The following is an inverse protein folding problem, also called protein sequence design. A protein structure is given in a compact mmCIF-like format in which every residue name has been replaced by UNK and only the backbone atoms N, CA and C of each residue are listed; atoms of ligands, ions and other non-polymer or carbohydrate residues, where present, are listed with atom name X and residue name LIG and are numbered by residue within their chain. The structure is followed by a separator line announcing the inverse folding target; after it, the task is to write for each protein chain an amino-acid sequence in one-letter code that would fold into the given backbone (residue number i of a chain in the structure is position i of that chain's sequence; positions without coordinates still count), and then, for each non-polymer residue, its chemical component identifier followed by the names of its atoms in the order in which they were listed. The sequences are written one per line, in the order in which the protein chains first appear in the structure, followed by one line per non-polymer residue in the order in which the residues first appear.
data_IF_100052230916
#
_entry.id   IF_100052230916
#
_cell.length_a   1.000
_cell.length_b   1.000
_cell.length_c   1.000
_cell.angle_alpha   90.00
_cell.angle_beta   90.00
_cell.angle_gamma   90.00
#
_symmetry.space_group_name_H-M   'P 1'
#
loop_
_entity.id
_entity.type
_entity.pdbx_description
1 polymer ?
#
# COMPACT_ATOMS: atom_id res chain seq x y z
N UNK A 1 5.30 15.98 -3.25
CA UNK A 1 6.47 15.11 -2.59
C UNK A 1 7.22 14.52 -4.07
N UNK A 2 7.93 14.35 -4.27
CA UNK A 2 9.06 13.66 -5.09
C UNK A 2 9.53 12.16 -4.87
N UNK A 3 9.51 12.11 -5.78
CA UNK A 3 10.27 9.94 -5.55
C UNK A 3 10.78 9.63 -6.99
N UNK A 4 12.37 10.12 -6.82
CA UNK A 4 13.09 10.09 -8.12
C UNK A 4 13.73 8.90 -8.21
N UNK A 5 13.07 8.10 -9.03
CA UNK A 5 12.88 6.66 -9.72
C UNK A 5 14.39 6.02 -9.81
N UNK A 6 15.24 6.40 -8.99
CA UNK A 6 16.56 6.12 -8.58
C UNK A 6 17.43 4.94 -7.82
N UNK A 7 17.76 4.15 -8.04
CA UNK A 7 18.56 3.22 -6.99
C UNK A 7 19.33 4.31 -5.37
N UNK A 8 20.63 4.76 -6.17
CA UNK A 8 21.28 5.97 -5.62
C UNK A 8 20.43 6.56 -4.57
N UNK A 9 18.96 7.25 -5.00
CA UNK A 9 18.18 8.20 -3.77
C UNK A 9 17.94 6.97 -3.27
N UNK A 10 16.76 6.07 -3.68
CA UNK A 10 16.35 5.23 -2.33
C UNK A 10 17.53 5.11 -1.19
N UNK A 11 18.64 4.52 -1.68
CA UNK A 11 19.47 4.16 -1.13
C UNK A 11 19.96 5.47 0.16
N UNK A 12 19.91 6.38 -0.40
CA UNK A 12 20.22 7.81 0.60
C UNK A 12 19.21 8.26 1.37
N UNK A 13 18.04 8.04 0.67
CA UNK A 13 16.89 8.18 1.46
C UNK A 13 16.75 7.14 2.73
N UNK A 14 16.74 5.74 2.76
CA UNK A 14 17.15 4.59 3.70
C UNK A 14 17.84 5.29 4.61
N UNK A 15 19.54 5.40 4.27
CA UNK A 15 20.15 5.64 5.39
C UNK A 15 19.74 6.92 5.74
N UNK A 16 19.75 7.91 5.13
CA UNK A 16 18.93 9.21 6.59
C UNK A 16 18.00 9.27 7.27
N UNK A 17 16.82 7.89 6.52
CA UNK A 17 15.96 7.71 7.48
C UNK A 17 16.08 6.88 8.73
N UNK A 18 17.06 6.05 8.38
CA UNK A 18 17.83 4.98 9.92
C UNK A 18 18.71 5.74 11.00
N UNK A 19 19.39 7.08 9.90
CA UNK A 19 20.36 7.54 11.30
C UNK A 19 19.47 8.64 11.93
N UNK A 20 18.45 9.55 11.64
CA UNK A 20 18.02 10.34 11.52
C UNK A 20 16.81 10.10 12.47
N UNK A 21 15.48 9.41 11.87
CA UNK A 21 14.42 9.09 12.40
C UNK A 21 13.51 7.64 12.66
N UNK A 22 14.52 6.74 12.41
CA UNK A 22 14.05 5.06 12.76
C UNK A 22 13.87 4.55 14.16
N UNK A 23 14.80 5.45 14.88
CA UNK A 23 14.62 5.01 16.51
C UNK A 23 13.36 5.50 17.34
N UNK A 24 12.70 6.55 16.39
CA UNK A 24 11.98 7.42 17.24
C UNK A 24 10.58 6.53 16.33
N UNK A 25 10.71 6.13 15.45
CA UNK A 25 9.31 5.56 14.29
C UNK A 25 8.51 4.75 14.93
N UNK A 26 8.56 4.40 16.07
CA UNK A 26 7.25 3.13 16.87
C UNK A 26 6.24 4.57 17.30
N UNK A 27 6.68 5.47 17.88
CA UNK A 27 6.17 6.69 18.45
C UNK A 27 5.45 7.26 17.84
N UNK A 28 6.00 7.72 16.44
CA UNK A 28 5.46 9.02 15.79
C UNK A 28 5.06 8.04 14.31
N UNK A 29 5.14 6.80 13.58
CA UNK A 29 4.52 6.02 12.64
C UNK A 29 3.24 6.63 12.88
N UNK A 30 2.55 6.77 13.30
CA UNK A 30 0.59 6.70 13.02
C UNK A 30 0.21 8.58 13.16
N UNK A 31 1.32 9.19 13.14
CA UNK A 31 1.41 10.97 13.04
C UNK A 31 1.43 11.01 11.62
N UNK A 32 0.38 11.95 11.03
CA UNK A 32 0.33 12.45 9.49
C UNK A 32 0.32 14.07 9.57
N UNK A 33 2.05 14.27 9.78
CA UNK A 33 2.17 15.85 9.77
C UNK A 33 1.78 16.57 8.32
N UNK A 34 1.28 15.76 7.51
CA UNK A 34 1.26 16.70 6.37
C UNK A 34 1.97 16.40 5.12
N UNK A 35 2.14 16.39 4.14
CA UNK A 35 2.49 16.28 2.66
C UNK A 35 3.92 16.73 2.60
N UNK A 36 4.23 18.00 3.44
CA UNK A 36 5.43 18.73 3.01
C UNK A 36 6.77 17.45 4.61
N UNK A 37 5.86 17.24 5.57
CA UNK A 37 6.75 16.84 6.94
C UNK A 37 5.95 14.95 7.08
N UNK A 38 6.97 14.28 6.52
CA UNK A 38 6.97 13.23 5.93
C UNK A 38 8.31 11.95 7.24
N UNK A 39 8.95 12.81 7.56
CA UNK A 39 10.06 12.54 8.25
C UNK A 39 10.29 11.19 9.05
N UNK A 40 9.19 11.20 10.14
CA UNK A 40 8.23 10.54 10.54
C UNK A 40 8.20 8.65 9.94
N UNK A 41 8.19 8.70 8.81
CA UNK A 41 7.91 7.32 8.20
C UNK A 41 9.01 7.51 7.00
N UNK A 42 9.40 6.40 6.82
CA UNK A 42 10.32 6.10 5.79
C UNK A 42 10.15 6.49 4.18
N UNK A 43 9.05 6.67 3.74
CA UNK A 43 8.60 6.38 2.49
C UNK A 43 9.16 5.99 1.38
N UNK A 44 9.04 4.44 1.44
CA UNK A 44 10.24 3.60 1.02
C UNK A 44 9.39 2.69 -0.34
N UNK A 45 8.24 2.85 0.33
CA UNK A 45 7.17 1.74 -0.24
C UNK A 45 6.73 1.89 -1.84
N UNK A 46 6.98 2.99 -2.46
CA UNK A 46 7.44 3.26 -4.20
C UNK A 46 8.40 2.45 -4.77
N UNK A 47 9.73 2.29 -4.09
CA UNK A 47 10.76 1.89 -4.36
C UNK A 47 10.88 0.30 -3.72
N UNK A 48 10.19 0.05 -3.09
CA UNK A 48 10.02 -1.13 -2.69
C UNK A 48 9.31 -2.38 -3.64
N UNK A 49 7.95 -1.26 -4.09
CA UNK A 49 6.91 -1.91 -4.67
C UNK A 49 7.09 -2.75 -6.29
N UNK A 50 8.23 -1.67 -6.92
CA UNK A 50 9.03 -1.79 -7.91
C UNK A 50 10.69 -2.40 -7.92
N UNK A 51 10.79 -3.03 -6.44
CA UNK A 51 12.13 -3.54 -6.35
C UNK A 51 13.26 -2.41 -6.79
N UNK A 52 13.20 -1.78 -6.30
CA UNK A 52 14.67 -0.62 -6.45
C UNK A 52 15.00 -1.00 -5.37
N UNK A 53 14.63 -1.28 -4.20
CA UNK A 53 15.23 -1.48 -2.90
C UNK A 53 14.26 -3.19 -2.65
N UNK A 54 14.81 -3.51 -1.70
CA UNK A 54 14.54 -5.25 -1.15
C UNK A 54 14.41 -4.92 0.52
N UNK A 55 13.46 -5.62 0.41
CA UNK A 55 13.13 -5.49 2.23
C UNK A 55 14.04 -6.35 2.72
N UNK A 56 14.64 -7.05 2.43
CA UNK A 56 15.77 -7.76 2.71
C UNK A 56 17.00 -6.61 3.40
N UNK A 57 17.00 -5.84 2.13
CA UNK A 57 18.41 -5.02 2.17
C UNK A 57 17.94 -4.32 3.24
N UNK A 58 16.15 -3.46 3.23
CA UNK A 58 16.16 -2.45 4.67
C UNK A 58 16.41 -2.95 5.55
N UNK A 59 16.43 -4.26 6.08
CA UNK A 59 16.30 -5.05 6.99
C UNK A 59 17.70 -5.06 7.81
N UNK A 60 18.64 -5.47 6.64
CA UNK A 60 19.91 -5.74 7.28
C UNK A 60 20.80 -4.64 7.42
N UNK A 61 20.56 -3.31 7.16
CA UNK A 61 20.95 -1.77 6.92
C UNK A 61 20.75 -1.40 8.24
N UNK A 62 19.24 -1.62 8.66
CA UNK A 62 18.55 -0.77 9.91
C UNK A 62 19.40 -1.88 11.19
N UNK A 63 19.00 -3.32 11.12
CA UNK A 63 19.54 -4.00 12.21
C UNK A 63 21.24 -3.78 12.51
N UNK A 64 21.89 -3.62 11.27
CA UNK A 64 23.13 -2.95 11.94
C UNK A 64 23.34 -1.58 12.34
N UNK A 65 22.24 -0.94 12.37
CA UNK A 65 22.79 0.68 13.65
C UNK A 65 21.67 0.19 14.65
N UNK A 66 20.60 -0.41 14.52
CA UNK A 66 19.41 -0.63 16.01
C UNK A 66 19.52 -2.14 16.66
N UNK A 67 19.57 -2.49 17.44
CA UNK A 67 18.74 -3.77 18.10
C UNK A 67 17.52 -3.66 17.30
N UNK A 68 16.81 -5.17 17.36
CA UNK A 68 15.79 -5.50 17.01
C UNK A 68 14.55 -4.96 17.72
N UNK A 69 14.74 -5.03 19.20
CA UNK A 69 13.95 -4.48 20.30
C UNK A 69 13.86 -3.03 19.84
N UNK A 70 14.30 -2.27 19.60
CA UNK A 70 14.31 -0.44 19.21
C UNK A 70 13.43 -0.47 17.91
N UNK A 71 13.82 -1.67 17.17
CA UNK A 71 13.06 -1.26 15.46
C UNK A 71 12.00 -2.05 15.03
N UNK A 72 11.32 -2.82 16.07
CA UNK A 72 10.53 -3.91 16.25
C UNK A 72 9.44 -3.29 15.17
N UNK A 73 8.92 -2.31 15.59
CA UNK A 73 7.85 -1.71 14.49
C UNK A 73 7.80 -1.78 13.08
N UNK A 74 9.31 -1.15 12.94
CA UNK A 74 9.63 -0.87 11.56
C UNK A 74 9.74 -2.37 11.11
N UNK A 75 10.48 -3.01 11.74
CA UNK A 75 10.32 -4.42 10.62
C UNK A 75 9.11 -5.08 10.64
N UNK A 76 8.52 -4.96 11.77
CA UNK A 76 6.86 -5.49 11.20
C UNK A 76 6.24 -5.11 10.16
N UNK A 77 6.03 -3.04 9.97
CA UNK A 77 5.63 -2.93 8.95
C UNK A 77 6.33 -3.00 7.74
N UNK A 78 7.44 -3.37 7.31
CA UNK A 78 7.87 -3.87 6.41
C UNK A 78 7.85 -4.77 5.87
N UNK A 79 7.83 -5.96 6.76
CA UNK A 79 7.35 -7.73 6.33
C UNK A 79 5.75 -7.77 6.12
N UNK A 80 4.88 -6.60 6.60
CA UNK A 80 3.51 -7.07 6.52
C UNK A 80 3.38 -7.06 4.92
N UNK A 81 4.37 -6.41 4.24
CA UNK A 81 3.99 -6.53 2.65
C UNK A 81 4.47 -7.63 2.12
N UNK A 82 5.54 -8.55 2.45
CA UNK A 82 5.80 -9.84 2.39
C UNK A 82 4.98 -10.96 2.83
N UNK A 83 4.22 -10.52 4.13
CA UNK A 83 3.04 -11.87 4.26
C UNK A 83 1.57 -11.37 3.62
N UNK A 84 1.40 -10.15 3.12
CA UNK A 84 -0.03 -9.95 2.47
C UNK A 84 0.46 -10.44 0.68
N UNK A 85 1.30 -10.37 -0.06
CA UNK A 85 1.64 -11.00 -0.91
C UNK A 85 1.82 -12.66 -1.43
N UNK A 86 2.29 -13.00 -0.27
CA UNK A 86 2.43 -14.69 0.23
C UNK A 86 0.83 -15.54 0.44
N UNK A 87 -0.28 -14.62 1.60
CA UNK A 87 -1.34 -14.93 1.52
C UNK A 87 -2.49 -14.62 0.02
N UNK A 88 -1.70 -13.64 -0.44
CA UNK A 88 -2.90 -13.62 -1.67
C UNK A 88 -2.43 -14.73 -2.68
N UNK A 89 -1.14 -14.82 -2.67
CA UNK A 89 -0.54 -15.79 -3.57
C UNK A 89 -0.74 -17.14 -3.57
N UNK A 90 -1.28 -17.74 -2.00
CA UNK A 90 -1.62 -18.72 -1.76
C UNK A 90 -3.19 -19.05 -1.89
N UNK A 91 -4.06 -17.79 -2.19
CA UNK A 91 -5.11 -17.62 -2.60
C UNK A 91 -5.78 -16.97 -4.06
N UNK A 92 -5.46 -17.80 -4.81
CA UNK A 92 -5.91 -16.53 -6.03
C UNK A 92 -6.84 -16.37 -6.39
N UNK A 93 -7.82 -16.77 -6.16
CA UNK A 93 -9.79 -17.25 -6.66
C UNK A 93 -10.00 -16.16 -5.54
N UNK A 94 -9.42 -15.28 -4.62
CA UNK A 94 -9.68 -14.00 -3.89
C UNK A 94 -9.57 -12.73 -5.05
N UNK A 95 -8.33 -12.98 -5.78
CA UNK A 95 -8.29 -11.73 -6.53
C UNK A 95 -8.96 -12.32 -8.19
N UNK A 96 -9.43 -13.18 -8.58
CA UNK A 96 -10.41 -13.47 -9.75
C UNK A 96 -11.54 -12.61 -9.45
N UNK A 97 -12.33 -12.71 -8.29
CA UNK A 97 -13.55 -12.42 -7.43
C UNK A 97 -13.09 -10.59 -7.28
N UNK A 98 -12.23 -10.29 -6.83
CA UNK A 98 -12.33 -9.49 -6.78
C UNK A 98 -12.44 -7.87 -8.22
N UNK A 99 -11.09 -8.90 -8.91
CA UNK A 99 -11.35 -8.56 -10.53
C UNK A 99 -13.02 -8.56 -11.02
N UNK A 100 -13.73 -9.71 -10.94
CA UNK A 100 -14.85 -9.68 -11.16
C UNK A 100 -16.31 -8.92 -10.57
N UNK A 101 -15.89 -8.25 -9.48
CA UNK A 101 -16.80 -7.28 -8.46
C UNK A 101 -16.28 -6.28 -8.90
N UNK A 102 -14.94 -6.14 -9.35
CA UNK A 102 -14.96 -4.43 -10.55
C UNK A 102 -16.02 -4.22 -11.73
N UNK A 103 -15.71 -5.58 -12.31
CA UNK A 103 -16.33 -5.75 -13.84
C UNK A 103 -17.46 -5.06 -13.16
N UNK A 104 -18.64 -5.85 -12.39
CA UNK A 104 -20.13 -5.88 -11.98
C UNK A 104 -20.25 -4.28 -11.83
N UNK A 105 -19.44 -4.17 -10.88
CA UNK A 105 -19.51 -2.42 -10.27
C UNK A 105 -19.42 -1.57 -11.10
N UNK A 106 -18.47 -1.53 -12.76
CA UNK A 106 -18.20 -0.89 -13.26
C UNK A 106 -19.60 0.36 -13.82
N UNK A 107 -20.57 -0.51 -13.95
CA UNK A 107 -21.70 -0.04 -14.67
C UNK A 107 -22.42 1.26 -14.29
N UNK A 108 -22.48 0.52 -12.36
CA UNK A 108 -22.53 1.82 -11.33
C UNK A 108 -22.02 2.91 -10.90
N UNK A 109 -20.55 2.77 -11.45
CA UNK A 109 -19.82 4.00 -11.20
C UNK A 109 -20.43 5.23 -11.60
N UNK A 110 -20.98 5.26 -13.32
CA UNK A 110 -21.36 6.60 -14.13
C UNK A 110 -22.53 7.36 -13.40
N UNK A 111 -23.48 6.29 -12.56
CA UNK A 111 -24.68 6.58 -12.17
C UNK A 111 -24.53 7.15 -11.09
N UNK A 112 -23.60 6.43 -10.22
CA UNK A 112 -23.45 7.22 -8.56
C UNK A 112 -22.65 8.53 -8.43
N UNK A 113 -23.85 9.36 -7.82
CA UNK A 113 -23.39 11.18 -7.71
C UNK A 113 -22.66 10.89 -6.36
N UNK A 114 -22.44 10.25 -5.27
CA UNK A 114 -21.57 9.92 -4.36
C UNK A 114 -20.40 9.35 -4.79
N UNK A 115 -20.01 8.46 -5.28
CA UNK A 115 -18.56 7.48 -6.01
C UNK A 115 -18.25 9.08 -6.63
N UNK A 116 -18.91 10.03 -7.69
CA UNK A 116 -18.52 11.21 -8.56
C UNK A 116 -17.53 12.11 -7.42
N UNK A 117 -18.81 12.23 -6.82
CA UNK A 117 -17.98 12.85 -5.38
C UNK A 117 -17.21 12.65 -4.54
N UNK A 118 -16.84 11.75 -4.06
CA UNK A 118 -15.61 10.81 -3.73
C UNK A 118 -14.23 10.88 -4.04
N UNK A 119 -14.65 10.58 -5.68
CA UNK A 119 -13.32 10.18 -6.48
C UNK A 119 -12.70 11.67 -6.84
N UNK A 120 -13.45 12.64 -7.07
CA UNK A 120 -13.54 13.86 -7.15
C UNK A 120 -12.80 14.88 -5.75
N UNK A 121 -12.77 14.60 -4.61
CA UNK A 121 -12.49 15.26 -3.60
C UNK A 121 -13.68 16.42 -3.20
N UNK A 122 -15.11 16.40 -3.16
CA UNK A 122 -15.92 17.05 -3.17
C UNK A 122 -17.07 16.60 -2.18
N UNK A 123 -16.84 15.96 -1.32
CA UNK A 123 -17.48 15.83 0.01
C UNK A 123 -17.80 16.44 1.27
N UNK A 124 -18.41 16.01 1.73
CA UNK A 124 -18.85 16.90 2.53
C UNK A 124 -17.68 16.49 3.88
N UNK A 125 -16.49 16.16 3.60
CA UNK A 125 -15.70 15.21 4.36
C UNK A 125 -14.15 16.05 4.05
N UNK A 126 -14.08 17.04 4.78
CA UNK A 126 -12.84 18.01 4.48
C UNK A 126 -11.49 17.42 4.31
N UNK A 127 -10.98 16.04 5.70
CA UNK A 127 -10.09 15.73 5.55
C UNK A 127 -9.71 14.77 4.22
N UNK A 128 -11.30 14.27 4.07
CA UNK A 128 -11.48 13.03 3.04
C UNK A 128 -11.07 14.08 1.51
N UNK A 129 -11.72 15.10 1.35
CA UNK A 129 -11.07 15.61 -0.24
C UNK A 129 -10.06 15.74 -0.21
N UNK A 130 -8.97 16.57 0.72
CA UNK A 130 -7.60 16.91 1.24
C UNK A 130 -7.14 15.87 0.61
N UNK A 131 -7.12 14.40 1.07
CA UNK A 131 -6.43 13.57 1.07
C UNK A 131 -6.75 12.76 -0.51
N UNK A 132 -8.15 13.32 -1.22
CA UNK A 132 -8.28 12.65 -2.34
C UNK A 132 -7.20 13.55 -3.53
N UNK A 133 -6.94 14.99 -3.01
CA UNK A 133 -6.65 15.63 -4.03
C UNK A 133 -4.94 15.75 -3.60
N UNK A 134 -4.38 15.10 -2.33
CA UNK A 134 -3.44 14.68 -1.90
C UNK A 134 -2.53 13.54 -2.72
N UNK A 135 -3.27 12.71 -2.96
CA UNK A 135 -2.75 11.04 -3.64
C UNK A 135 -2.87 11.57 -5.03
N UNK A 136 -3.84 12.21 -5.67
CA UNK A 136 -3.83 12.90 -6.91
C UNK A 136 -2.37 13.32 -7.50
N UNK A 137 -1.78 14.16 -6.41
CA UNK A 137 -1.19 15.10 -6.64
C UNK A 137 0.57 14.24 -6.54
N UNK A 138 0.18 13.52 -5.48
CA UNK A 138 1.51 12.79 -5.17
C UNK A 138 1.76 11.46 -4.98
N UNK A 139 0.82 10.71 -5.25
CA UNK A 139 0.43 9.08 -5.74
C UNK A 139 1.22 8.89 -4.46
N UNK A 140 0.68 9.47 -3.58
CA UNK A 140 1.71 8.78 -1.99
C UNK A 140 0.38 9.30 -1.06
N UNK A 141 0.16 8.24 0.18
CA UNK A 141 -0.93 8.94 1.29
C UNK A 141 -0.04 7.96 2.42
N UNK A 142 -0.15 8.88 3.54
CA UNK A 142 0.62 8.04 4.74
C UNK A 142 -0.20 7.28 5.48
N UNK A 143 0.25 5.84 5.65
CA UNK A 143 -0.18 4.72 6.09
C UNK A 143 -1.44 4.71 6.72
N UNK A 144 -1.29 5.74 7.75
CA UNK A 144 -2.97 5.94 8.73
C UNK A 144 -3.53 6.63 7.87
N UNK A 145 -3.77 7.48 7.12
CA UNK A 145 -4.46 8.40 6.45
C UNK A 145 -5.40 7.07 5.50
N UNK A 146 -4.32 6.26 5.07
CA UNK A 146 -5.21 5.20 3.89
C UNK A 146 -6.41 4.72 4.94
N UNK A 147 -5.50 4.17 6.03
CA UNK A 147 -6.91 3.43 6.80
C UNK A 147 -7.95 4.29 7.11
N UNK A 148 -8.10 5.57 7.89
CA UNK A 148 -8.71 6.59 7.56
C UNK A 148 -9.76 6.96 6.15
N UNK A 149 -8.67 6.99 4.85
CA UNK A 149 -9.49 7.10 3.65
C UNK A 149 -10.74 5.70 3.25
N UNK A 150 -9.91 4.68 3.38
CA UNK A 150 -10.87 3.55 3.66
C UNK A 150 -12.17 3.21 4.17
N UNK A 151 -11.44 3.38 5.51
CA UNK A 151 -13.18 3.76 6.98
C UNK A 151 -14.70 4.77 6.31
N UNK A 152 -13.63 5.76 6.28
CA UNK A 152 -14.54 6.81 5.33
C UNK A 152 -15.56 6.72 4.02
N UNK A 153 -14.95 6.10 3.44
CA UNK A 153 -15.20 5.37 1.97
C UNK A 153 -16.23 4.27 1.80
N UNK A 154 -15.88 3.46 2.97
CA UNK A 154 -17.04 2.20 3.05
C UNK A 154 -18.29 2.74 4.06
N UNK A 155 -17.79 3.09 5.29
CA UNK A 155 -18.41 3.39 6.36
C UNK A 155 -19.47 4.25 6.43
N UNK A 156 -18.63 5.49 5.76
CA UNK A 156 -19.67 6.52 5.92
C UNK A 156 -20.17 7.04 4.86
N UNK A 157 -19.13 6.81 3.70
CA UNK A 157 -19.92 7.10 2.37
C UNK A 157 -20.27 6.01 1.82
N UNK A 158 -20.54 5.34 1.93
CA UNK A 158 -21.46 3.76 1.89
C UNK A 158 -20.88 3.40 0.58
N UNK A 159 -19.51 3.74 0.08
CA UNK A 159 -19.24 2.87 -1.03
C UNK A 159 -18.65 1.89 -0.85
N UNK A 160 -19.13 0.98 -2.53
CA UNK A 160 -18.41 -0.36 -2.59
C UNK A 160 -16.69 -0.51 -2.14
N UNK A 161 -16.39 -0.99 -1.59
CA UNK A 161 -14.47 -1.23 -0.54
C UNK A 161 -13.63 -1.22 -2.04
N UNK A 162 -14.27 -2.09 -3.26
CA UNK A 162 -13.67 -2.59 -4.50
C UNK A 162 -13.22 -1.47 -5.29
N UNK A 163 -14.49 -0.39 -5.04
CA UNK A 163 -14.21 0.92 -6.02
C UNK A 163 -12.78 1.64 -5.63
N UNK A 164 -13.08 1.79 -4.19
CA UNK A 164 -11.82 2.32 -3.47
C UNK A 164 -10.89 1.99 -3.51
N UNK A 165 -10.27 0.98 -3.46
CA UNK A 165 -9.19 -0.17 -3.85
C UNK A 165 -8.55 -0.43 -5.06
N UNK A 166 -9.36 -0.28 -6.11
CA UNK A 166 -9.71 0.49 -7.53
C UNK A 166 -8.56 1.48 -8.18
N UNK A 167 -9.58 2.93 -7.21
CA UNK A 167 -9.48 4.36 -6.68
C UNK A 167 -7.36 4.42 -6.37
N UNK A 168 -7.29 3.36 -4.93
CA UNK A 168 -5.96 3.17 -4.51
C UNK A 168 -5.00 2.94 -5.46
N UNK A 169 -5.50 1.77 -6.53
CA UNK A 169 -4.38 1.15 -7.09
C UNK A 169 -3.86 2.03 -8.55
N UNK A 170 -4.58 2.88 -8.74
CA UNK A 170 -5.02 3.89 -9.93
C UNK A 170 -4.03 4.80 -9.89
N UNK A 171 -3.86 5.27 -8.70
CA UNK A 171 -3.15 6.40 -8.49
C UNK A 171 -1.75 6.04 -7.35
N UNK A 172 -1.95 5.17 -6.56
CA UNK A 172 -1.29 5.04 -5.67
C UNK A 172 0.66 4.47 -6.15
N UNK A 173 1.60 4.76 -6.31
CA UNK A 173 2.89 4.75 -6.52
C UNK A 173 3.22 3.64 -6.18
N UNK A 174 3.33 3.10 -4.97
CA UNK A 174 3.12 1.82 -4.24
C UNK A 174 1.53 0.44 -4.21
N UNK A 175 1.28 0.88 -5.37
CA UNK A 175 -0.01 0.56 -5.58
C UNK A 175 0.65 -1.21 -5.89
N UNK A 176 0.21 -2.30 -4.78
CA UNK A 176 0.21 -3.30 -5.12
C UNK A 176 -0.74 -4.33 -5.10
N UNK A 177 -1.00 -5.54 -5.45
CA UNK A 177 -2.64 -5.89 -5.70
C UNK A 177 -2.62 -6.59 -4.55
N UNK A 178 -1.98 -7.45 -4.01
CA UNK A 178 -2.29 -8.20 -2.48
C UNK A 178 -2.13 -6.73 -1.56
N UNK A 179 -1.00 -6.03 -0.94
CA UNK A 179 -1.29 -5.01 0.14
C UNK A 179 -2.46 -4.13 0.20
N UNK A 180 -3.06 -3.27 -0.94
CA UNK A 180 -3.99 -2.83 -1.65
C UNK A 180 -5.14 -3.61 -1.13
N UNK A 181 -5.90 -4.89 -2.00
CA UNK A 181 -6.78 -5.12 -1.83
C UNK A 181 -6.99 -5.73 -0.43
N UNK A 182 -6.17 -6.18 0.62
CA UNK A 182 -6.12 -7.36 1.46
C UNK A 182 -6.28 -6.00 2.73
N UNK A 183 -5.81 -4.98 2.54
CA UNK A 183 -5.65 -3.73 3.31
C UNK A 183 -6.81 -3.20 3.32
N UNK A 184 -7.28 -3.05 2.15
CA UNK A 184 -9.29 -2.55 2.07
C UNK A 184 -10.41 -3.46 2.91
N UNK A 185 -9.81 -4.85 2.52
CA UNK A 185 -10.76 -5.66 2.95
C UNK A 185 -10.08 -6.12 4.56
N UNK A 186 -9.36 -5.57 5.05
CA UNK A 186 -9.12 -5.34 6.39
C UNK A 186 -9.69 -4.56 7.22
N UNK A 187 -9.90 -3.52 6.76
CA UNK A 187 -10.48 -2.13 6.48
C UNK A 187 -12.43 -2.28 6.95
N UNK A 188 -12.67 -3.17 5.92
CA UNK A 188 -14.00 -3.36 5.74
C UNK A 188 -14.26 -4.84 6.84
N UNK A 189 -13.78 -4.91 7.64
CA UNK A 189 -13.87 -6.23 8.83
C UNK A 189 -13.70 -7.69 7.98
N UNK A 190 -13.98 -8.11 6.42
CA UNK A 190 -13.72 -9.46 5.93
C UNK A 190 -12.38 -9.69 5.44
N UNK A 191 -11.26 -9.59 6.03
CA UNK A 191 -10.03 -10.46 6.14
C UNK A 191 -9.63 -10.62 7.50
N UNK A 192 -10.16 -10.04 8.67
CA UNK A 192 -10.14 -10.63 9.91
C UNK A 192 -11.68 -10.71 10.05
N UNK A 193 -12.46 -11.92 9.98
CA UNK A 193 -13.96 -11.98 10.01
C UNK A 193 -14.66 -10.81 11.84
N UNK A 194 -15.37 -10.07 11.30
CA UNK A 194 -15.90 -9.38 12.46
C UNK A 194 -15.01 -8.38 13.02
N UNK A 195 -13.80 -8.26 12.79
CA UNK A 195 -12.74 -7.30 12.87
C UNK A 195 -12.61 -6.51 12.03
N UNK A 196 -13.59 -5.07 11.93
CA UNK A 196 -12.89 -3.73 11.03
C UNK A 196 -12.69 -2.62 11.77
N UNK A 197 -11.90 -1.01 11.12
CA UNK A 197 -11.15 -0.17 11.17
C UNK A 197 -12.48 0.69 11.10
N UNK A 198 -12.49 1.62 12.60
CA UNK A 198 -13.91 2.66 12.07
C UNK A 198 -12.81 4.15 12.41
N UNK A 199 -12.65 5.06 11.94
CA UNK A 199 -12.08 5.91 11.97
C UNK A 199 -12.97 6.75 12.63
N UNK A 200 -12.04 7.65 13.85
CA UNK A 200 -12.79 8.21 14.84
C UNK A 200 -12.27 10.03 14.27
N UNK A 201 -13.31 10.89 14.81
CA UNK A 201 -13.33 12.33 14.42
C UNK A 201 -11.77 12.68 15.67
N UNK A 202 -12.08 12.06 16.74
CA UNK A 202 -10.87 12.09 18.15
C UNK A 202 -9.47 11.58 17.46
N UNK A 203 -9.49 10.62 16.52
CA UNK A 203 -7.92 10.01 16.48
C UNK A 203 -7.36 10.74 15.00
N UNK A 204 -8.20 11.25 14.43
CA UNK A 204 -8.12 12.03 13.35
C UNK A 204 -7.62 13.07 13.69
N UNK A 205 -7.99 13.89 14.56
CA UNK A 205 -7.68 15.21 15.24
C UNK A 205 -6.72 14.89 15.93
N UNK A 206 -6.11 13.48 16.89
CA UNK A 206 -4.74 13.55 17.76
C UNK A 206 -3.74 13.48 16.47
N UNK A 207 -4.31 12.86 15.87
CA UNK A 207 -2.57 12.21 14.91
C UNK A 207 -2.66 12.99 13.84
N UNK A 208 -3.42 13.70 13.28
CA UNK A 208 -3.09 15.27 12.53
C UNK A 208 -2.72 16.02 13.28
N UNK A 209 -2.22 16.37 14.74
CA UNK A 209 -2.04 17.43 14.98
C UNK A 209 -3.06 18.48 15.02
N UNK A 210 -4.45 18.15 15.34
CA UNK A 210 -5.29 19.36 14.99
C UNK A 210 -6.00 20.13 13.55
N UNK A 211 -4.88 19.94 12.79
CA UNK A 211 -5.51 19.86 11.62
C UNK A 211 -7.01 20.01 10.72
N UNK A 212 -7.40 18.53 11.17
CA UNK A 212 -8.78 18.46 11.16
C UNK A 212 -9.64 18.40 12.51
N UNK A 213 -10.66 18.51 12.49
CA UNK A 213 -11.77 18.94 13.91
C UNK A 213 -13.01 18.74 13.68
N UNK A 214 -13.74 18.14 14.75
CA UNK A 214 -15.54 18.09 14.01
C UNK A 214 -16.03 17.86 12.72
N UNK A 215 -15.21 16.37 12.46
CA UNK A 215 -15.41 15.95 11.73
C UNK A 215 -16.83 14.84 11.91
N UNK A 216 -17.80 14.79 11.60
CA UNK A 216 -18.84 13.44 11.32
C UNK A 216 -18.75 12.46 10.41
N UNK A 217 -18.62 11.81 11.12
CA UNK A 217 -18.13 10.29 10.74
C UNK A 217 -19.14 9.04 11.42
N UNK A 218 -19.40 7.83 10.29
CA UNK A 218 -19.79 6.92 11.19
C UNK A 218 -18.93 6.22 11.82
N UNK A 219 -19.07 6.20 13.20
CA UNK A 219 -18.54 5.77 14.11
C UNK A 219 -19.53 4.48 15.05
N UNK A 220 -20.28 4.17 14.11
CA UNK A 220 -20.70 2.43 14.72
C UNK A 220 -21.47 1.70 13.65
N UNK A 221 -20.79 2.20 12.31
CA UNK A 221 -21.22 0.71 11.66
C UNK A 221 -20.55 -0.48 11.69
N UNK A 222 -21.76 -1.74 11.50
CA UNK A 222 -21.34 -2.73 11.47
C UNK A 222 -20.05 -3.44 10.67
N UNK A 223 -19.44 -4.46 10.66
CA UNK A 223 -18.20 -5.11 9.66
C UNK A 223 -19.32 -5.15 8.13
N UNK A 224 -18.59 -5.36 7.19
CA UNK A 224 -19.26 -6.22 5.82
C UNK A 224 -19.03 -7.17 6.05
N UNK A 225 -20.49 -8.05 6.28
CA UNK A 225 -20.33 -9.45 6.13
C UNK A 225 -20.03 -10.35 4.95
N UNK A 226 -18.96 -11.33 5.05
CA UNK A 226 -19.20 -12.01 3.66
C UNK A 226 -19.05 -13.40 4.67
N UNK A 227 -19.13 -14.63 3.65
CA UNK A 227 -19.49 -15.76 3.56
C UNK A 227 -18.92 -16.43 3.04
N UNK A 228 -17.58 -15.68 2.11
CA UNK A 228 -16.44 -16.19 1.56
C UNK A 228 -15.66 -16.85 1.94
N UNK A 229 -15.28 -17.73 1.66
CA UNK A 229 -14.19 -18.07 2.16
C UNK A 229 -13.02 -18.80 0.74
N UNK A 230 -12.07 -18.44 0.69
CA UNK A 230 -10.80 -18.61 0.11
C UNK A 230 -9.58 -19.97 0.42
N UNK A 231 -10.06 -21.14 0.03
CA UNK A 231 -9.40 -22.20 0.07
C UNK A 231 -7.25 -21.58 -0.06
N UNK A 232 -6.64 -22.15 0.81
CA UNK A 232 -4.89 -22.37 0.52
C UNK A 232 -5.25 -23.53 -0.95
N UNK A 233 -3.94 -23.11 -1.79
CA UNK A 233 -4.01 -23.55 -2.74
C UNK A 233 -2.33 -24.03 -2.61
N UNK A 234 -1.84 -25.04 -2.90
CA UNK A 234 -0.66 -25.55 -2.44
C UNK A 234 0.40 -24.53 -3.97
N UNK A 235 1.59 -24.08 -3.22
CA UNK A 235 2.60 -23.64 -4.84
C UNK A 235 3.40 -24.75 -5.36
N UNK A 236 3.49 -24.67 -6.28
CA UNK A 236 4.27 -25.47 -7.62
C UNK A 236 5.33 -24.54 -7.45
N UNK A 237 6.39 -24.49 -6.40
CA UNK A 237 7.43 -23.80 -6.88
C UNK A 237 8.56 -25.23 -7.92
N UNK A 238 8.09 -24.75 -8.90
CA UNK A 238 9.93 -25.30 -9.46
C UNK A 238 11.26 -24.40 -9.11
N UNK A 239 12.07 -25.03 -8.93
CA UNK A 239 13.62 -24.46 -8.57
C UNK A 239 13.96 -24.86 -9.67
N UNK A 240 14.50 -24.18 -11.17
CA UNK A 240 14.67 -24.26 -11.88
C UNK A 240 16.58 -24.50 -11.56
N UNK A 241 17.08 -25.99 -12.82
CA UNK A 241 18.03 -25.70 -12.06
C UNK A 241 18.87 -24.60 -12.91
N UNK A 242 19.71 -23.63 -12.23
CA UNK A 242 20.03 -22.52 -13.17
C UNK A 242 21.29 -22.89 -13.67
N UNK A 243 21.49 -23.52 -14.63
CA UNK A 243 22.75 -23.61 -15.55
C UNK A 243 23.24 -22.31 -15.85
N UNK A 244 24.74 -21.94 -16.77
CA UNK A 244 25.00 -20.56 -17.07
C UNK A 244 24.20 -19.82 -17.62
N UNK A 245 23.67 -19.45 -16.96
CA UNK A 245 22.45 -17.69 -17.24
C UNK A 245 23.26 -17.07 -17.97
N UNK A 246 23.37 -16.57 -19.11
CA UNK A 246 23.87 -15.53 -19.49
C UNK A 246 22.97 -14.25 -19.99
N UNK A 247 21.27 -14.71 -19.84
CA UNK A 247 20.78 -13.45 -20.20
C UNK A 247 19.40 -13.32 -19.30
N UNK A 248 18.90 -12.27 -18.51
CA UNK A 248 17.87 -12.70 -17.87
C UNK A 248 16.77 -11.35 -18.49
N UNK A 249 15.30 -11.75 -18.18
CA UNK A 249 14.24 -11.06 -18.33
C UNK A 249 13.69 -10.25 -16.69
N UNK A 250 13.99 -9.14 -16.97
CA UNK A 250 13.32 -8.24 -15.94
C UNK A 250 11.75 -7.13 -16.45
N UNK A 251 11.10 -7.52 -15.55
CA UNK A 251 10.08 -6.96 -15.75
C UNK A 251 9.91 -5.09 -14.90
N UNK A 252 9.36 -4.18 -16.01
CA UNK A 252 8.97 -2.96 -15.11
C UNK A 252 8.06 -2.76 -13.91
N UNK A 253 7.42 -3.92 -13.46
CA UNK A 253 6.50 -3.63 -12.12
C UNK A 253 7.66 -4.79 -11.25
N UNK A 254 9.04 -4.64 -11.66
CA UNK A 254 9.56 -5.99 -9.85
C UNK A 254 11.52 -5.80 -11.00
N UNK A 255 11.78 -4.34 -10.43
CA UNK A 255 13.06 -4.15 -11.17
C UNK A 255 14.59 -4.76 -10.44
N UNK A 256 14.26 -5.65 -9.07
CA UNK A 256 15.24 -6.46 -8.57
C UNK A 256 16.25 -7.12 -9.22
N UNK A 257 17.41 -6.58 -9.18
CA UNK A 257 18.76 -7.79 -9.80
C UNK A 257 19.10 -7.57 -8.54
N UNK A 258 19.27 -8.88 -8.03
CA UNK A 258 20.62 -9.07 -6.49
C UNK A 258 21.54 -8.94 -7.09
N UNK A 259 22.41 -7.49 -6.86
CA UNK A 259 23.97 -7.34 -6.81
C UNK A 259 24.84 -8.50 -6.14
N UNK A 260 25.49 -9.65 -7.18
CA UNK A 260 26.27 -10.09 -6.86
C UNK A 260 25.87 -11.56 -7.70
N UNK A 261 24.79 -11.76 -7.79
CA UNK A 261 24.18 -12.83 -8.49
C UNK A 261 24.70 -13.21 -9.64
N UNK A 262 24.30 -11.77 -10.72
CA UNK A 262 24.24 -11.67 -11.71
C UNK A 262 25.46 -10.75 -12.62
N UNK A 263 26.47 -10.32 -11.51
CA UNK A 263 27.40 -9.53 -12.21
C UNK A 263 28.07 -10.21 -13.39
N UNK A 264 27.74 -11.58 -13.88
CA UNK A 264 27.95 -12.25 -15.09
C UNK A 264 27.07 -12.54 -16.52
N UNK A 265 26.28 -11.82 -16.03
CA UNK A 265 24.98 -11.56 -17.44
C UNK A 265 25.72 -10.69 -18.38
N UNK A 266 25.30 -11.27 -20.06
CA UNK A 266 25.74 -10.87 -20.28
C UNK A 266 24.72 -9.62 -21.66
N UNK A 267 23.31 -10.11 -20.73
CA UNK A 267 22.31 -9.00 -21.58
C UNK A 267 21.27 -9.08 -20.47
N UNK A 268 20.21 -8.33 -20.40
CA UNK A 268 19.61 -7.82 -19.61
C UNK A 268 18.57 -7.08 -20.10
N UNK A 269 17.07 -8.22 -20.51
CA UNK A 269 16.10 -7.55 -20.73
C UNK A 269 15.24 -6.52 -20.06
N UNK A 270 15.01 -5.72 -20.55
CA UNK A 270 13.42 -4.93 -19.81
C UNK A 270 12.21 -5.13 -20.84
N UNK A 271 11.23 -6.46 -19.83
CA UNK A 271 10.14 -5.85 -20.65
C UNK A 271 9.15 -5.09 -19.95
N UNK A 272 8.70 -3.84 -20.43
CA UNK A 272 7.34 -3.44 -20.35
C UNK A 272 6.26 -3.96 -20.28
N UNK A 273 5.26 -4.05 -19.63
CA UNK A 273 4.07 -4.40 -19.72
C UNK A 273 3.00 -3.35 -19.78
N UNK A 274 2.85 -3.72 -21.25
CA UNK A 274 2.08 -2.56 -21.93
C UNK A 274 0.65 -2.21 -21.06
N UNK A 275 0.15 -2.04 -19.85
CA UNK A 275 -0.70 -1.72 -19.46
C UNK A 275 -1.12 -0.51 -19.85
N UNK A 276 -1.25 -0.03 -20.95
CA UNK A 276 -1.95 1.35 -21.70
C UNK A 276 -3.00 1.76 -21.13
N UNK A 277 -3.98 0.51 -20.68
CA UNK A 277 -5.55 0.73 -20.08
C UNK A 277 -5.76 0.59 -19.11
N UNK A 278 -4.48 1.32 -17.76
CA UNK A 278 -4.75 2.07 -16.79
C UNK A 278 -5.50 3.47 -17.06
N UNK A 279 -5.92 4.02 -18.37
CA UNK A 279 -6.29 5.26 -18.01
C UNK A 279 -7.88 5.62 -17.81
#
# INVERSE_FOLDING_TARGET
MNFPPTRSYSSAHLQNFIDNHLKNYAYERNYDYGEDNRENISCLSPYISHGVIQEKEILKQSLKKYPFEIIEKFIQEVLWRTYWKGWLELRPTLWNEYLKDLQDLENQKINNSNYLKAISGNTSIECFNDWVIELKKNHYLHNHTRMWFASIWIFTLKLPWQLGAEFFMKYLFDGDPASNTLGWRWVAGIQTVGKHYLASSSNINKYTKNRYVNIQLNNSADPIISNKNYPTNKLNIKNPELGNIEEVIVFDNYLSIEQGELGHLKKVYLVENDNTNRS
#
